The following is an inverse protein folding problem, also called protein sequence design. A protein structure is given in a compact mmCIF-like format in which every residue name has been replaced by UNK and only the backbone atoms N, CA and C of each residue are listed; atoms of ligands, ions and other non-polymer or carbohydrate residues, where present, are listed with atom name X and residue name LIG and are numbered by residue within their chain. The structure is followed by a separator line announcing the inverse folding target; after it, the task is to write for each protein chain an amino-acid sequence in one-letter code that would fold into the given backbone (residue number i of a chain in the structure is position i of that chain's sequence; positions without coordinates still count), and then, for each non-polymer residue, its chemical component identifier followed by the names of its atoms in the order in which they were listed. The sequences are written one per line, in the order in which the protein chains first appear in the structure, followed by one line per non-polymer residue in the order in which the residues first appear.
data_IF_781015008612
#
_entry.id   IF_781015008612
#
_cell.length_a   1.000
_cell.length_b   1.000
_cell.length_c   1.000
_cell.angle_alpha   90.00
_cell.angle_beta   90.00
_cell.angle_gamma   90.00
#
_symmetry.space_group_name_H-M   'P 1'
#
loop_
_entity.id
_entity.type
_entity.pdbx_description
1 polymer ?
#
# COMPACT_ATOMS: atom_id res chain seq x y z
N UNK A 1 -20.67 15.12 24.93
CA UNK A 1 -18.96 14.80 24.57
C UNK A 1 -18.86 15.42 23.56
N UNK A 2 -18.09 16.53 23.89
CA UNK A 2 -17.17 17.13 22.68
C UNK A 2 -15.94 16.54 21.93
N UNK A 3 -15.97 16.04 20.73
CA UNK A 3 -15.15 15.81 20.00
C UNK A 3 -13.87 16.58 19.94
N UNK A 4 -12.33 16.06 19.64
CA UNK A 4 -11.39 16.98 20.02
C UNK A 4 -11.24 17.70 18.61
N UNK A 5 -10.57 18.60 18.55
CA UNK A 5 -10.80 19.05 17.33
C UNK A 5 -10.02 19.25 16.27
N UNK A 6 -9.15 17.97 16.68
CA UNK A 6 -8.64 17.20 15.23
C UNK A 6 -9.18 16.23 14.92
N UNK A 7 -10.01 15.44 15.94
CA UNK A 7 -10.57 14.06 14.90
C UNK A 7 -11.68 14.92 14.31
N UNK A 8 -12.69 16.39 15.04
CA UNK A 8 -13.71 16.91 14.14
C UNK A 8 -12.80 17.18 12.45
N UNK A 9 -11.61 18.29 12.54
CA UNK A 9 -10.85 17.90 11.05
C UNK A 9 -10.60 16.43 10.55
N UNK A 10 -9.91 15.55 11.38
CA UNK A 10 -9.95 14.30 10.09
C UNK A 10 -11.30 13.74 9.99
N UNK A 11 -12.33 14.11 10.64
CA UNK A 11 -13.50 13.68 9.92
C UNK A 11 -14.07 14.56 8.56
N UNK A 12 -13.71 15.79 9.14
CA UNK A 12 -14.54 16.48 7.96
C UNK A 12 -13.30 16.56 6.67
N UNK A 13 -11.98 16.81 7.19
CA UNK A 13 -11.25 16.54 5.61
C UNK A 13 -11.40 15.64 5.16
N UNK A 14 -11.58 14.35 5.89
CA UNK A 14 -11.51 12.90 5.05
C UNK A 14 -12.80 12.89 4.10
N UNK A 15 -13.68 13.00 5.13
CA UNK A 15 -15.40 13.28 4.35
C UNK A 15 -15.25 14.31 3.12
N UNK A 16 -14.72 15.41 3.06
CA UNK A 16 -14.77 15.86 2.20
C UNK A 16 -14.38 15.48 1.02
N UNK A 17 -12.68 14.90 1.11
CA UNK A 17 -11.91 14.03 0.19
C UNK A 17 -12.48 12.66 -0.15
N UNK A 18 -13.42 12.26 0.62
CA UNK A 18 -14.15 10.74 0.26
C UNK A 18 -15.88 11.13 -1.00
N UNK A 19 -16.43 12.07 -0.43
CA UNK A 19 -16.99 12.94 -1.98
C UNK A 19 -16.56 13.63 -2.85
N UNK A 20 -15.42 14.23 -2.57
CA UNK A 20 -15.03 14.96 -3.66
C UNK A 20 -14.28 13.69 -5.21
N UNK A 21 -13.70 12.67 -4.33
CA UNK A 21 -13.45 11.38 -4.62
C UNK A 21 -14.44 10.58 -5.99
N UNK A 22 -15.87 10.46 -4.21
CA UNK A 22 -16.52 9.64 -4.84
C UNK A 22 -17.72 10.87 -6.56
N UNK A 23 -17.62 11.91 -6.28
CA UNK A 23 -18.31 12.91 -6.97
C UNK A 23 -17.22 13.10 -8.48
N UNK A 24 -16.20 12.73 -8.29
CA UNK A 24 -15.16 12.63 -9.37
C UNK A 24 -15.11 11.55 -10.55
N UNK A 25 -15.45 10.07 -9.68
CA UNK A 25 -15.43 8.57 -10.24
C UNK A 25 -16.65 8.54 -10.83
N UNK A 26 -18.41 9.27 -9.89
CA UNK A 26 -19.14 9.30 -11.05
C UNK A 26 -19.47 10.81 -12.19
N UNK A 27 -18.51 11.55 -12.24
CA UNK A 27 -18.95 12.28 -12.75
C UNK A 27 -17.36 11.76 -14.35
N UNK A 28 -16.90 10.93 -14.24
CA UNK A 28 -16.01 10.42 -15.19
C UNK A 28 -16.99 9.14 -16.10
N UNK A 29 -17.70 8.69 -14.91
CA UNK A 29 -18.52 7.37 -15.41
C UNK A 29 -19.24 8.26 -16.08
N UNK A 30 -20.17 9.07 -16.19
CA UNK A 30 -21.14 10.16 -16.13
C UNK A 30 -20.66 10.52 -17.69
N UNK A 31 -19.44 10.86 -17.93
CA UNK A 31 -18.96 11.86 -19.10
C UNK A 31 -18.62 10.62 -20.05
N UNK A 32 -18.17 9.41 -19.61
CA UNK A 32 -17.74 8.84 -21.02
C UNK A 32 -19.08 6.98 -20.91
N UNK A 33 -20.38 7.89 -20.65
CA UNK A 33 -21.84 6.66 -20.70
C UNK A 33 -21.63 5.48 -19.68
N UNK A 34 -20.49 5.50 -19.11
CA UNK A 34 -20.25 3.82 -18.54
C UNK A 34 -21.69 3.31 -18.36
N UNK A 35 -22.91 3.65 -18.09
CA UNK A 35 -24.08 3.05 -17.99
C UNK A 35 -24.49 2.69 -19.49
N UNK A 36 -24.00 2.79 -20.42
CA UNK A 36 -24.77 2.44 -21.79
C UNK A 36 -24.31 1.55 -22.32
N UNK A 37 -22.58 0.98 -21.30
CA UNK A 37 -21.58 0.10 -21.61
C UNK A 37 -21.88 -1.10 -20.73
N UNK A 38 -22.29 -0.80 -19.68
CA UNK A 38 -22.26 -1.67 -18.15
C UNK A 38 -23.22 -1.07 -17.36
N UNK A 39 -24.62 -1.44 -18.07
CA UNK A 39 -25.50 -1.17 -17.30
C UNK A 39 -26.08 -1.40 -15.65
N UNK A 40 -25.33 -2.90 -15.53
CA UNK A 40 -25.19 -3.89 -14.19
C UNK A 40 -24.13 -3.66 -13.59
N UNK A 41 -23.41 -2.25 -13.62
CA UNK A 41 -22.18 -2.13 -12.93
C UNK A 41 -22.72 -1.70 -11.51
N UNK A 42 -22.43 -2.39 -10.24
CA UNK A 42 -22.65 -2.03 -8.64
C UNK A 42 -22.18 -0.39 -8.55
N UNK A 43 -22.88 0.45 -9.18
CA UNK A 43 -22.51 2.29 -8.80
C UNK A 43 -22.29 2.30 -7.23
N UNK A 44 -23.20 1.92 -6.30
CA UNK A 44 -23.40 2.36 -5.08
C UNK A 44 -21.82 1.40 -4.63
N UNK A 45 -21.77 0.61 -4.90
CA UNK A 45 -20.49 -0.43 -4.34
C UNK A 45 -19.35 0.56 -4.66
N UNK A 46 -19.29 0.52 -5.97
CA UNK A 46 -18.03 1.71 -6.37
C UNK A 46 -17.71 3.05 -5.86
N UNK A 47 -19.33 4.01 -5.62
CA UNK A 47 -19.10 4.96 -4.96
C UNK A 47 -18.77 4.73 -3.80
N UNK A 48 -19.31 3.71 -2.66
CA UNK A 48 -18.59 3.61 -1.60
C UNK A 48 -17.74 3.01 -1.35
N UNK A 49 -16.40 2.29 -2.22
CA UNK A 49 -15.38 2.55 -2.24
C UNK A 49 -14.68 3.25 -2.48
N UNK A 50 -14.83 4.03 -3.37
CA UNK A 50 -14.25 5.42 -3.48
C UNK A 50 -14.36 6.93 -2.27
N UNK A 51 -15.30 6.35 -2.01
CA UNK A 51 -15.71 7.48 -1.04
C UNK A 51 -14.57 6.98 0.22
N UNK A 52 -14.62 5.26 0.57
CA UNK A 52 -13.94 4.92 1.71
C UNK A 52 -12.31 5.33 1.65
N UNK A 53 -12.30 4.87 0.02
CA UNK A 53 -9.92 5.28 -0.48
C UNK A 53 -9.89 6.69 -0.01
N UNK A 54 -10.58 7.81 -0.73
CA UNK A 54 -10.75 9.29 -0.40
C UNK A 54 -10.77 9.40 1.31
N UNK A 55 -11.69 9.06 2.12
CA UNK A 55 -11.77 9.29 3.19
C UNK A 55 -11.00 8.82 4.42
N UNK A 56 -10.48 7.85 3.81
CA UNK A 56 -9.66 6.66 4.64
C UNK A 56 -8.07 7.22 4.43
N UNK A 57 -7.68 7.67 3.12
CA UNK A 57 -6.17 7.94 2.74
C UNK A 57 -5.85 8.99 3.55
N UNK A 58 -7.28 10.60 3.09
CA UNK A 58 -6.69 12.24 3.83
C UNK A 58 -6.95 11.93 4.96
N UNK A 59 -8.15 11.28 5.62
CA UNK A 59 -8.36 11.05 6.85
C UNK A 59 -6.93 10.72 7.63
N UNK A 60 -6.81 9.47 7.46
CA UNK A 60 -5.48 8.78 7.83
C UNK A 60 -4.41 10.34 7.66
N UNK A 61 -3.72 10.49 6.75
CA UNK A 61 -2.98 12.03 6.92
C UNK A 61 -3.27 12.97 8.00
N UNK A 62 -4.37 13.35 7.71
CA UNK A 62 -4.92 14.56 8.41
C UNK A 62 -4.81 13.98 10.06
N UNK A 63 -4.92 12.72 10.78
CA UNK A 63 -4.86 12.23 11.96
C UNK A 63 -3.45 11.77 12.45
N UNK A 64 -2.76 11.20 11.77
CA UNK A 64 -0.94 10.66 11.82
C UNK A 64 -0.53 12.06 11.43
N UNK A 65 -0.56 12.74 10.52
CA UNK A 65 0.84 13.36 10.09
C UNK A 65 1.56 13.14 9.17
N UNK A 66 1.38 11.75 8.65
CA UNK A 66 1.91 10.85 8.08
C UNK A 66 1.43 11.29 6.60
N UNK A 67 2.44 11.68 5.63
CA UNK A 67 2.42 12.34 4.03
C UNK A 67 1.85 11.07 3.21
N UNK A 68 2.21 9.91 3.68
CA UNK A 68 2.49 9.31 2.07
C UNK A 68 0.88 8.75 2.02
N UNK A 69 -0.61 8.26 2.92
CA UNK A 69 -1.38 8.13 2.25
C UNK A 69 -2.13 9.58 1.41
N UNK A 70 -1.92 10.70 1.67
CA UNK A 70 -2.52 11.96 1.18
C UNK A 70 -1.60 12.12 0.01
N UNK A 71 -0.57 11.89 -0.51
CA UNK A 71 -0.28 12.04 -1.81
C UNK A 71 -0.29 11.02 -2.36
N UNK A 72 0.14 9.61 -2.22
CA UNK A 72 0.11 8.66 -3.15
C UNK A 72 -1.59 8.16 -3.10
N UNK A 73 -2.60 9.38 -2.69
CA UNK A 73 -4.08 9.07 -3.24
C UNK A 73 -4.31 10.23 -4.27
N UNK A 74 -3.61 11.42 -3.71
CA UNK A 74 -3.29 12.67 -4.87
C UNK A 74 -3.23 12.16 -5.73
N UNK A 75 -1.86 11.79 -6.18
CA UNK A 75 -1.21 10.89 -7.16
C UNK A 75 -2.04 9.71 -8.24
N UNK A 76 -2.85 8.80 -7.43
CA UNK A 76 -3.11 7.94 -8.05
C UNK A 76 -4.69 8.80 -8.65
N UNK A 77 -5.20 9.19 -8.27
CA UNK A 77 -6.56 9.82 -8.78
C UNK A 77 -5.99 10.84 -9.70
N UNK A 78 -5.11 11.76 -9.33
CA UNK A 78 -4.59 12.02 -10.98
C UNK A 78 -4.06 11.51 -12.00
N UNK A 79 -3.24 10.49 -11.63
CA UNK A 79 -3.04 9.60 -13.06
C UNK A 79 -4.31 9.16 -13.39
N UNK A 80 -5.06 8.14 -12.86
CA UNK A 80 -6.42 7.97 -13.29
C UNK A 80 -7.17 8.97 -14.05
N UNK A 81 -7.28 9.68 -13.48
CA UNK A 81 -8.10 10.89 -14.21
C UNK A 81 -7.54 11.42 -15.79
N UNK A 82 -6.02 11.48 -15.62
CA UNK A 82 -5.72 12.33 -16.95
C UNK A 82 -5.23 10.99 -18.02
N UNK A 83 -5.01 9.49 -17.65
CA UNK A 83 -5.01 8.92 -18.54
C UNK A 83 -6.31 8.56 -18.96
N UNK A 84 -7.61 8.60 -18.00
CA UNK A 84 -8.96 8.48 -18.74
C UNK A 84 -9.06 9.25 -19.84
N UNK A 85 -8.74 10.79 -19.53
CA UNK A 85 -9.55 12.01 -20.08
C UNK A 85 -8.34 11.98 -21.26
N UNK A 86 -7.12 11.48 -21.09
CA UNK A 86 -6.37 11.81 -22.71
C UNK A 86 -6.98 10.49 -23.60
N UNK A 87 -7.34 9.05 -23.01
CA UNK A 87 -7.30 7.82 -23.82
C UNK A 87 -8.88 8.14 -24.75
N UNK A 88 -9.17 7.65 -25.51
CA UNK A 88 -10.66 7.57 -26.13
C UNK A 88 -11.90 6.61 -25.30
N UNK A 89 -12.61 7.38 -24.86
CA UNK A 89 -13.55 6.61 -23.86
C UNK A 89 -13.97 4.97 -25.17
N UNK A 90 -14.68 4.43 -23.93
CA UNK A 90 -15.48 2.87 -24.41
C UNK A 90 -16.34 3.05 -25.89
N UNK A 91 -16.27 2.67 -26.72
CA UNK A 91 -17.13 2.58 -27.30
C UNK A 91 -17.85 1.21 -27.94
N UNK A 92 -19.11 1.16 -27.96
CA UNK A 92 -19.88 -0.36 -28.50
C UNK A 92 -19.54 -0.22 -30.22
N UNK A 93 -19.31 -1.10 -30.24
CA UNK A 93 -18.93 -1.55 -31.37
C UNK A 93 -19.71 -3.12 -32.07
N UNK A 94 -20.88 -3.82 -31.38
CA UNK A 94 -21.74 -4.48 -31.63
C UNK A 94 -22.24 -5.17 -30.17
N UNK A 95 -22.75 -6.66 -30.84
CA UNK A 95 -23.68 -7.06 -29.77
C UNK A 95 -22.75 -8.75 -29.80
N UNK A 96 -22.40 -9.60 -29.03
CA UNK A 96 -22.22 -10.75 -29.46
C UNK A 96 -22.71 -11.85 -28.51
N UNK A 97 -24.27 -12.86 -28.76
CA UNK A 97 -24.65 -13.80 -27.73
C UNK A 97 -25.36 -12.87 -26.67
N UNK A 98 -25.52 -11.73 -27.24
CA UNK A 98 -26.64 -11.14 -25.98
C UNK A 98 -26.04 -9.91 -25.12
N UNK A 99 -24.74 -10.14 -25.22
CA UNK A 99 -23.31 -9.22 -24.50
C UNK A 99 -23.46 -8.10 -25.23
N UNK A 100 -23.17 -7.16 -24.64
CA UNK A 100 -23.27 -6.03 -25.38
C UNK A 100 -20.84 -5.59 -25.70
N UNK A 101 -20.58 -5.91 -26.98
CA UNK A 101 -19.21 -5.87 -27.17
C UNK A 101 -18.95 -4.39 -27.11
N UNK A 102 -17.91 -3.98 -26.90
CA UNK A 102 -17.03 -2.67 -26.77
C UNK A 102 -15.64 -2.93 -26.98
N UNK A 103 -15.30 -1.83 -27.85
CA UNK A 103 -13.79 -1.37 -27.71
C UNK A 103 -12.93 0.05 -26.95
N UNK A 104 -12.34 -0.29 -26.84
CA UNK A 104 -11.64 0.48 -25.54
C UNK A 104 -11.46 0.47 -24.01
N UNK A 105 -10.81 1.07 -23.42
CA UNK A 105 -10.23 1.33 -22.48
C UNK A 105 -11.02 1.78 -21.14
N UNK A 106 -11.53 0.97 -19.60
CA UNK A 106 -12.46 1.75 -18.51
C UNK A 106 -11.20 1.92 -17.50
N UNK A 107 -10.32 2.53 -17.60
CA UNK A 107 -9.96 3.00 -16.81
C UNK A 107 -10.34 3.32 -15.34
N UNK A 108 -11.16 4.18 -15.62
CA UNK A 108 -12.10 4.37 -14.01
C UNK A 108 -12.79 3.42 -13.43
N UNK A 109 -13.28 2.68 -14.43
CA UNK A 109 -14.39 1.49 -14.08
C UNK A 109 -13.29 0.54 -13.23
N UNK A 110 -12.13 0.14 -13.54
CA UNK A 110 -11.02 -0.82 -13.03
C UNK A 110 -10.38 -0.07 -11.90
N UNK A 111 -10.32 0.89 -11.56
CA UNK A 111 -9.93 1.61 -10.86
C UNK A 111 -10.58 1.76 -9.63
N UNK A 112 -11.97 1.83 -9.38
CA UNK A 112 -13.05 1.74 -8.69
C UNK A 112 -13.11 0.65 -8.47
N UNK A 113 -13.19 -0.56 -8.89
CA UNK A 113 -13.39 -1.68 -8.50
C UNK A 113 -12.45 -2.27 -7.57
N UNK A 114 -10.94 -2.14 -7.76
CA UNK A 114 -9.55 -2.58 -7.59
C UNK A 114 -9.16 -1.13 -6.15
N UNK A 115 -10.86 -0.49 -5.32
CA UNK A 115 -10.42 0.43 -4.15
C UNK A 115 -9.58 -0.50 -3.31
N UNK A 116 -10.05 -1.54 -2.96
CA UNK A 116 -9.03 -2.35 -2.00
C UNK A 116 -7.43 -2.64 -1.79
N UNK A 117 -7.38 -2.79 -3.56
CA UNK A 117 -5.80 -3.20 -3.45
C UNK A 117 -5.37 -1.64 -3.55
N UNK A 118 -5.72 -0.80 -3.97
CA UNK A 118 -5.13 0.99 -3.50
C UNK A 118 -5.20 1.46 -2.10
N UNK A 119 -6.26 0.80 -1.31
CA UNK A 119 -5.86 1.28 0.24
C UNK A 119 -5.21 0.33 0.83
N UNK A 120 -5.01 -0.89 0.34
CA UNK A 120 -3.93 -2.08 0.94
C UNK A 120 -2.39 -1.45 0.30
N UNK A 121 -2.38 -0.48 -0.36
CA UNK A 121 -0.97 0.01 -0.80
C UNK A 121 -0.35 1.07 0.04
N UNK A 122 -1.60 1.91 0.38
CA UNK A 122 -1.45 2.90 0.74
C UNK A 122 -1.52 2.86 2.34
N UNK A 123 -1.92 1.82 2.63
CA UNK A 123 -2.00 1.21 3.95
C UNK A 123 -0.37 0.87 4.47
N UNK A 124 0.17 0.07 3.38
CA UNK A 124 1.54 -0.34 3.61
C UNK A 124 2.89 0.78 3.49
N UNK A 125 2.21 1.79 2.92
CA UNK A 125 3.46 3.31 2.36
C UNK A 125 3.05 4.07 4.08
N UNK A 126 1.94 4.18 4.55
CA UNK A 126 1.68 4.65 5.86
C UNK A 126 2.50 4.04 6.81
N UNK A 127 2.36 2.63 7.13
CA UNK A 127 3.42 1.50 8.09
C UNK A 127 4.67 1.97 7.57
N UNK A 128 5.21 2.18 6.25
CA UNK A 128 6.52 2.30 6.06
C UNK A 128 7.16 3.48 6.38
N UNK A 129 6.23 4.51 6.07
CA UNK A 129 6.75 5.84 6.30
C UNK A 129 6.52 6.05 8.15
N UNK A 130 5.82 5.76 8.90
CA UNK A 130 6.02 5.97 9.88
C UNK A 130 6.91 4.88 10.88
N UNK A 131 7.52 3.70 10.28
CA UNK A 131 8.47 3.10 10.45
C UNK A 131 9.93 3.98 10.30
N UNK A 132 10.03 4.45 9.01
CA UNK A 132 11.19 5.48 8.99
C UNK A 132 11.58 6.60 9.56
N UNK A 133 10.25 7.62 9.95
CA UNK A 133 10.10 8.47 10.40
C UNK A 133 10.49 8.18 11.82
N UNK A 134 9.89 7.28 13.04
CA UNK A 134 10.15 6.61 13.92
C UNK A 134 11.30 6.30 13.97
N UNK A 135 12.58 5.54 13.77
CA UNK A 135 13.69 5.09 13.20
C UNK A 135 14.76 5.89 13.06
N UNK A 136 14.89 6.99 12.27
CA UNK A 136 15.63 7.37 11.94
C UNK A 136 14.86 9.29 12.43
N UNK A 137 14.70 9.60 13.32
CA UNK A 137 14.07 10.65 13.73
C UNK A 137 13.38 11.92 13.03
N UNK A 138 13.04 11.51 11.41
CA UNK A 138 12.42 12.66 10.76
C UNK A 138 11.46 13.20 11.12
N UNK A 139 11.47 14.29 11.10
CA UNK A 139 10.13 15.40 11.46
C UNK A 139 9.43 14.86 12.66
N UNK A 140 10.00 14.50 14.03
CA UNK A 140 9.53 14.21 15.21
C UNK A 140 8.16 15.15 15.85
N UNK A 141 8.90 16.52 15.44
CA UNK A 141 8.15 17.34 16.20
C UNK A 141 6.45 17.84 15.63
N UNK A 142 6.27 16.82 14.52
CA UNK A 142 4.95 16.77 14.26
C UNK A 142 3.77 15.04 14.40
N UNK A 143 5.05 14.18 14.75
CA UNK A 143 4.02 12.86 14.42
C UNK A 143 2.93 12.84 15.52
N UNK A 144 1.69 12.65 15.57
CA UNK A 144 0.79 12.55 16.55
C UNK A 144 1.08 10.83 17.45
N UNK A 145 1.19 11.37 18.89
CA UNK A 145 1.17 9.74 19.41
C UNK A 145 0.40 8.58 19.19
N UNK A 146 1.47 7.68 17.81
CA UNK A 146 0.91 6.62 17.66
C UNK A 146 1.54 5.41 18.77
N UNK A 147 1.27 4.24 18.63
CA UNK A 147 1.65 3.39 19.75
C UNK A 147 3.12 3.06 19.17
N UNK A 148 4.02 2.98 20.18
CA UNK A 148 4.93 2.70 19.54
C UNK A 148 5.16 1.42 18.88
N UNK A 149 5.48 0.98 17.71
CA UNK A 149 5.10 -0.29 17.02
C UNK A 149 6.56 -0.61 17.24
N UNK A 150 7.72 -0.02 16.82
CA UNK A 150 9.19 -0.60 17.63
C UNK A 150 9.06 -1.00 18.65
N UNK A 151 8.70 -0.47 19.79
CA UNK A 151 9.13 -1.01 20.86
C UNK A 151 8.84 -2.71 21.46
N UNK A 152 7.74 -2.85 20.95
CA UNK A 152 6.67 -3.89 21.15
C UNK A 152 6.88 -5.14 20.07
N UNK A 153 7.88 -5.67 20.62
CA UNK A 153 8.19 -6.95 19.30
C UNK A 153 6.86 -7.71 18.63
N UNK A 154 5.98 -8.24 19.87
CA UNK A 154 4.73 -8.32 19.72
C UNK A 154 3.65 -7.86 18.89
N UNK A 155 3.25 -6.52 19.12
CA UNK A 155 3.18 -5.50 18.40
C UNK A 155 3.59 -5.33 16.80
N UNK A 156 4.53 -5.17 16.87
CA UNK A 156 5.05 -5.30 15.32
C UNK A 156 4.60 -6.00 14.59
N UNK A 157 5.19 -8.01 15.37
CA UNK A 157 4.32 -8.81 14.39
C UNK A 157 3.20 -9.05 14.06
N UNK A 158 1.85 -8.43 14.76
CA UNK A 158 0.49 -7.79 14.78
C UNK A 158 0.45 -7.22 13.77
N UNK A 159 0.68 -6.01 14.19
CA UNK A 159 0.89 -5.09 12.34
C UNK A 159 1.25 -5.81 11.04
N UNK A 160 2.13 -6.43 11.42
CA UNK A 160 2.67 -6.76 9.79
C UNK A 160 1.62 -7.70 9.21
N UNK A 161 1.70 -8.90 10.15
CA UNK A 161 0.43 -9.79 10.01
C UNK A 161 -0.95 -9.45 9.77
N UNK A 162 -1.43 -8.67 10.15
CA UNK A 162 -2.67 -7.82 9.95
C UNK A 162 -2.53 -7.64 8.67
N UNK A 163 -1.72 -6.34 8.26
CA UNK A 163 -1.66 -5.90 7.05
C UNK A 163 -1.08 -6.89 6.12
N UNK A 164 -0.42 -7.45 6.19
CA UNK A 164 -0.23 -8.54 5.14
C UNK A 164 -1.45 -9.74 4.64
N UNK A 165 -2.02 -9.57 5.52
CA UNK A 165 -3.22 -10.91 5.59
C UNK A 165 -4.38 -9.63 4.61
N UNK A 166 -4.65 -8.42 4.78
CA UNK A 166 -5.32 -7.52 4.43
C UNK A 166 -4.97 -7.13 2.99
N UNK A 167 -3.56 -6.79 2.65
CA UNK A 167 -3.00 -6.86 1.53
C UNK A 167 -2.88 -8.40 0.52
N UNK A 168 -2.85 -9.35 1.26
CA UNK A 168 -3.37 -10.75 0.09
C UNK A 168 -4.85 -10.88 0.01
N UNK A 169 -5.75 -10.41 0.93
CA UNK A 169 -7.24 -10.55 0.99
C UNK A 169 -7.56 -9.40 -0.45
N UNK A 170 -7.01 -8.27 -0.55
CA UNK A 170 -7.28 -7.44 -1.86
C UNK A 170 -6.61 -7.84 -2.99
N UNK A 171 -5.40 -8.36 -2.90
CA UNK A 171 -5.31 -9.13 -4.06
C UNK A 171 -5.83 -10.44 -4.90
N UNK A 172 -6.25 -10.95 -3.61
CA UNK A 172 -7.29 -12.15 -4.02
C UNK A 172 -8.16 -11.92 -4.53
N UNK A 173 -9.25 -10.73 -3.99
CA UNK A 173 -10.28 -10.80 -4.66
C UNK A 173 -10.26 -9.33 -6.09
N UNK A 174 -9.07 -9.12 -5.89
CA UNK A 174 -8.93 -8.66 -7.69
C UNK A 174 -8.62 -10.08 -8.85
N UNK A 175 -8.46 -10.69 -8.60
CA UNK A 175 -7.60 -11.89 -9.09
C UNK A 175 -9.18 -12.69 -9.20
N UNK A 176 -9.84 -12.85 -8.54
CA UNK A 176 -11.49 -13.56 -8.26
C UNK A 176 -11.95 -12.64 -9.28
N UNK A 177 -12.26 -11.54 -8.95
CA UNK A 177 -13.07 -10.17 -9.88
C UNK A 177 -12.58 -10.22 -11.59
N UNK A 178 -11.37 -11.05 -11.89
CA UNK A 178 -10.64 -11.10 -12.89
C UNK A 178 -11.61 -12.10 -14.01
N UNK A 179 -11.97 -13.17 -12.79
CA UNK A 179 -12.57 -14.26 -13.68
C UNK A 179 -11.94 -15.59 -14.51
N UNK A 180 -10.53 -15.21 -14.62
CA UNK A 180 -9.60 -15.68 -15.24
C UNK A 180 -8.46 -16.58 -14.65
N UNK A 181 -8.90 -17.00 -13.31
CA UNK A 181 -7.72 -17.53 -12.48
C UNK A 181 -8.94 -18.29 -11.46
N UNK A 182 -8.49 -19.59 -11.29
CA UNK A 182 -9.21 -20.75 -10.47
C UNK A 182 -8.66 -20.14 -9.28
N UNK A 183 -9.83 -20.75 -7.91
CA UNK A 183 -9.75 -20.36 -6.33
C UNK A 183 -7.97 -20.22 -5.93
N UNK A 184 -7.52 -21.88 -6.63
CA UNK A 184 -6.52 -21.78 -6.10
C UNK A 184 -5.21 -21.05 -6.63
N UNK A 185 -5.56 -20.46 -7.84
CA UNK A 185 -4.55 -19.72 -8.60
C UNK A 185 -4.65 -18.38 -7.51
N UNK A 186 -6.19 -17.70 -7.41
CA UNK A 186 -5.84 -16.45 -6.76
C UNK A 186 -5.71 -16.09 -5.02
N UNK A 187 -5.75 -18.00 -4.56
CA UNK A 187 -5.23 -17.85 -3.12
C UNK A 187 -3.73 -17.73 -3.26
N UNK A 188 -2.95 -18.39 -3.86
CA UNK A 188 -1.54 -18.33 -4.56
C UNK A 188 -1.08 -16.63 -4.48
N UNK A 189 -1.83 -16.04 -5.31
CA UNK A 189 -1.81 -14.69 -5.73
C UNK A 189 -1.55 -14.14 -4.41
N UNK A 190 -2.97 -14.04 -3.71
CA UNK A 190 -3.02 -13.38 -2.47
C UNK A 190 -1.90 -13.50 -1.55
N UNK A 191 -1.68 -14.99 -1.55
CA UNK A 191 -0.46 -15.54 -0.19
C UNK A 191 0.63 -15.04 -0.76
N UNK A 192 1.53 -14.65 -2.21
CA UNK A 192 2.67 -13.70 -2.96
C UNK A 192 2.78 -12.38 -2.59
N UNK A 193 1.56 -11.42 -2.34
CA UNK A 193 1.38 -10.45 -1.91
C UNK A 193 1.43 -10.25 -0.55
N UNK A 194 0.73 -11.00 0.05
CA UNK A 194 1.08 -11.24 1.71
C UNK A 194 2.64 -11.53 2.26
N UNK A 195 3.19 -12.75 1.69
CA UNK A 195 4.72 -12.50 2.06
C UNK A 195 5.25 -11.47 1.88
N UNK A 196 5.50 -10.65 0.45
CA UNK A 196 5.65 -9.70 -0.09
C UNK A 196 5.55 -8.66 0.86
N UNK A 197 4.60 -8.36 1.61
CA UNK A 197 4.62 -7.16 2.76
C UNK A 197 5.09 -8.04 3.74
N UNK A 198 4.81 -8.97 4.02
CA UNK A 198 5.76 -9.44 5.44
C UNK A 198 7.10 -9.16 5.36
N UNK A 199 7.53 -9.62 4.42
CA UNK A 199 8.94 -9.14 3.96
C UNK A 199 9.61 -7.75 4.20
N UNK A 200 8.95 -7.07 2.68
CA UNK A 200 8.91 -5.71 2.90
C UNK A 200 9.28 -4.96 4.34
N UNK A 201 7.81 -4.75 4.73
CA UNK A 201 7.52 -4.45 6.30
C UNK A 201 8.37 -4.85 7.77
N UNK A 202 8.68 -5.96 7.68
CA UNK A 202 9.21 -6.22 8.58
C UNK A 202 10.71 -6.27 8.32
N UNK A 203 11.68 -6.27 7.15
CA UNK A 203 12.79 -5.73 7.07
C UNK A 203 13.08 -4.25 7.43
N UNK A 204 11.96 -3.27 6.93
CA UNK A 204 11.92 -1.89 7.78
C UNK A 204 11.77 -2.04 9.33
N UNK A 205 10.45 -2.77 9.87
CA UNK A 205 10.29 -2.48 11.41
C UNK A 205 11.55 -3.11 12.20
N UNK A 206 11.94 -4.33 11.58
CA UNK A 206 12.81 -5.59 12.28
C UNK A 206 14.11 -4.91 12.22
N UNK A 207 14.54 -4.21 11.45
CA UNK A 207 16.03 -4.15 11.23
C UNK A 207 16.44 -3.24 10.43
N UNK A 208 15.49 -1.86 10.21
CA UNK A 208 15.24 -0.85 9.27
C UNK A 208 16.40 -0.73 7.91
N UNK A 209 16.02 -2.08 7.08
CA UNK A 209 16.25 -2.62 5.93
C UNK A 209 15.66 -1.36 4.98
N UNK A 210 16.03 -0.48 4.06
CA UNK A 210 15.53 0.07 3.24
C UNK A 210 15.11 -0.55 1.69
N UNK A 211 16.26 -1.23 1.41
CA UNK A 211 15.84 -1.59 0.23
C UNK A 211 14.72 -3.07 0.00
N UNK A 212 14.32 -3.59 0.81
CA UNK A 212 12.86 -4.52 0.75
C UNK A 212 12.05 -3.70 0.38
N UNK A 213 11.72 -2.78 1.29
CA UNK A 213 10.36 -1.56 0.95
C UNK A 213 10.69 -0.69 -0.27
N UNK A 214 11.60 -0.67 -0.93
CA UNK A 214 11.57 0.46 -2.01
C UNK A 214 11.52 -0.80 -2.64
N UNK A 215 12.07 -1.65 -3.16
CA UNK A 215 11.50 -2.56 -4.13
C UNK A 215 10.43 -3.15 -4.37
N UNK A 216 9.64 -2.80 -3.07
CA UNK A 216 8.17 -3.36 -2.59
C UNK A 216 7.28 -2.15 -3.53
N UNK A 217 7.78 -0.78 -3.21
CA UNK A 217 7.18 0.09 -3.51
C UNK A 217 7.39 0.62 -4.93
N UNK A 218 7.83 0.04 -5.78
CA UNK A 218 8.33 0.29 -7.23
C UNK A 218 7.18 -1.19 -7.50
N UNK A 219 7.82 -2.61 -7.47
CA UNK A 219 7.52 -3.53 -8.15
C UNK A 219 5.83 -4.12 -8.01
N UNK A 220 5.58 -3.70 -6.59
CA UNK A 220 3.98 -4.21 -6.31
C UNK A 220 3.19 -3.26 -6.75
N UNK A 221 3.48 -1.89 -6.55
CA UNK A 221 2.47 -0.87 -7.28
C UNK A 221 2.16 -1.22 -9.11
N UNK A 222 3.47 -1.18 -9.78
CA UNK A 222 3.93 -1.43 -11.09
C UNK A 222 2.56 -2.70 -11.49
N UNK A 223 3.40 -4.00 -10.73
CA UNK A 223 2.37 -4.97 -11.11
C UNK A 223 1.14 -4.96 -10.97
N UNK A 224 0.20 -3.98 -9.68
CA UNK A 224 -1.13 -3.81 -9.88
C UNK A 224 -1.54 -2.61 -10.84
N UNK A 225 -1.10 -1.95 -10.87
CA UNK A 225 -1.12 -1.05 -12.60
C UNK A 225 -1.38 -2.11 -13.57
N UNK A 226 -0.31 -2.69 -13.79
CA UNK A 226 -0.28 -3.24 -15.11
C UNK A 226 -1.82 -4.73 -14.79
N UNK A 227 -1.80 -4.97 -13.85
CA UNK A 227 -2.57 -5.93 -13.74
C UNK A 227 -4.14 -5.34 -13.81
N UNK A 228 -4.21 -4.27 -12.96
CA UNK A 228 -5.78 -3.51 -12.81
C UNK A 228 -6.00 -2.55 -14.71
N UNK A 229 -5.03 -2.26 -15.39
CA UNK A 229 -5.47 -1.31 -16.49
C UNK A 229 -4.90 -1.99 -17.73
N UNK A 230 -3.79 -2.99 -17.71
CA UNK A 230 -3.50 -3.19 -19.13
C UNK A 230 -3.67 -4.76 -19.64
N UNK A 231 -3.33 -5.17 -18.28
CA UNK A 231 -3.54 -6.93 -19.19
C UNK A 231 -4.60 -7.53 -17.93
N UNK A 232 -5.80 -6.81 -17.42
CA UNK A 232 -6.68 -7.36 -15.93
C UNK A 232 -6.90 -8.56 -16.62
N UNK A 233 -6.73 -9.17 -17.80
CA UNK A 233 -7.16 -10.94 -18.11
C UNK A 233 -6.06 -11.84 -17.50
N UNK A 234 -4.84 -11.38 -17.46
CA UNK A 234 -3.56 -12.21 -17.25
C UNK A 234 -3.49 -12.83 -15.75
N UNK A 235 -3.22 -12.05 -14.92
CA UNK A 235 -2.85 -12.36 -13.38
C UNK A 235 -1.37 -12.74 -13.74
N UNK A 236 -0.71 -13.16 -14.72
CA UNK A 236 0.96 -13.38 -14.84
C UNK A 236 1.87 -12.33 -13.92
N UNK A 237 1.56 -11.16 -13.78
CA UNK A 237 2.33 -10.39 -13.02
C UNK A 237 2.49 -9.92 -11.72
N UNK A 238 1.02 -10.97 -11.24
CA UNK A 238 1.35 -11.77 -9.29
C UNK A 238 2.28 -12.79 -9.83
N UNK A 239 2.27 -13.88 -10.46
CA UNK A 239 3.66 -14.06 -10.42
C UNK A 239 4.69 -13.50 -10.54
N UNK A 240 5.18 -12.48 -10.48
CA UNK A 240 6.08 -10.83 -10.79
C UNK A 240 6.71 -11.06 -9.12
N UNK A 241 4.81 -10.59 -7.99
CA UNK A 241 5.36 -9.99 -7.03
C UNK A 241 5.76 -11.53 -5.92
N UNK A 242 5.39 -13.11 -6.66
CA UNK A 242 6.47 -14.38 -6.47
C UNK A 242 7.75 -14.15 -6.31
N UNK A 243 8.28 -13.63 -7.66
CA UNK A 243 9.82 -13.97 -7.52
C UNK A 243 10.32 -12.43 -7.12
N UNK A 244 9.38 -11.27 -7.22
CA UNK A 244 10.04 -10.03 -5.83
C UNK A 244 10.04 -10.89 -4.69
N UNK A 245 8.92 -11.42 -4.05
CA UNK A 245 9.42 -11.83 -2.54
C UNK A 245 10.44 -12.88 -2.64
N UNK A 246 10.89 -13.70 -3.11
CA UNK A 246 12.00 -14.79 -3.51
C UNK A 246 13.44 -13.34 -3.35
N UNK A 247 13.64 -12.92 -4.26
CA UNK A 247 14.69 -11.68 -4.51
C UNK A 247 14.96 -10.71 -3.02
N UNK A 248 13.52 -10.57 -2.21
CA UNK A 248 13.92 -9.61 -1.38
C UNK A 248 14.07 -10.24 -0.11
N UNK A 249 13.40 -11.63 0.03
CA UNK A 249 14.50 -12.78 0.63
C UNK A 249 15.95 -12.64 0.36
N UNK A 250 16.11 -12.45 -0.79
CA UNK A 250 17.70 -12.64 -0.63
C UNK A 250 18.53 -11.58 -0.28
N UNK A 251 17.96 -10.19 -0.27
CA UNK A 251 18.33 -8.63 -0.21
C UNK A 251 18.44 -8.76 0.93
N UNK A 252 17.39 -9.23 1.72
CA UNK A 252 17.47 -9.35 3.54
C UNK A 252 18.67 -9.86 4.15
N UNK A 253 19.00 -11.20 3.97
CA UNK A 253 20.19 -12.36 3.98
C UNK A 253 21.39 -11.29 3.97
N UNK A 254 21.44 -10.81 2.25
CA UNK A 254 23.07 -10.17 2.21
C UNK A 254 23.14 -8.75 2.93
N UNK A 255 21.97 -8.02 3.22
CA UNK A 255 22.43 -6.70 3.86
C UNK A 255 22.79 -7.13 5.44
N UNK A 256 21.85 -8.14 6.30
CA UNK A 256 22.27 -8.42 7.81
C UNK A 256 23.50 -9.20 7.98
N UNK A 257 24.23 -9.70 6.77
CA UNK A 257 25.30 -10.57 6.72
C UNK A 257 26.46 -9.17 6.19
N UNK A 258 26.03 -8.18 5.38
CA UNK A 258 27.02 -7.12 5.51
C UNK A 258 27.39 -6.37 6.48
N UNK A 259 26.14 -6.08 6.93
CA UNK A 259 25.99 -5.19 8.34
C UNK A 259 26.63 -5.98 9.70
N UNK A 260 26.42 -7.30 9.81
CA UNK A 260 27.22 -8.05 10.82
C UNK A 260 28.49 -8.03 10.67
N UNK A 261 29.04 -8.54 9.21
CA UNK A 261 30.90 -8.40 9.08
C UNK A 261 31.14 -7.10 9.55
N UNK A 262 30.27 -5.80 9.12
CA UNK A 262 31.39 -4.55 9.23
C UNK A 262 31.55 -4.31 11.21
N UNK A 263 30.13 -4.91 11.35
CA UNK A 263 30.10 -4.57 12.82
C UNK A 263 31.40 -5.72 13.87
N UNK A 264 31.53 -6.89 13.28
CA UNK A 264 32.34 -8.01 14.17
C UNK A 264 33.93 -6.94 13.56
N UNK A 265 33.96 -6.61 12.68
CA UNK A 265 35.49 -5.95 11.92
C UNK A 265 35.71 -5.05 12.98
N UNK A 266 34.23 -3.93 12.96
CA UNK A 266 34.60 -2.79 14.18
C UNK A 266 35.45 -3.03 15.68
N UNK A 267 34.24 -4.38 15.93
CA UNK A 267 34.76 -5.01 17.21
C UNK A 267 36.29 -5.15 17.19
N UNK A 268 36.83 -5.75 16.32
CA UNK A 268 38.14 -6.52 16.22
C UNK A 268 39.36 -5.29 16.41
N UNK A 269 38.89 -4.25 15.60
CA UNK A 269 39.65 -2.90 15.76
C UNK A 269 40.00 -2.05 17.15
N UNK A 270 38.73 -2.22 17.56
CA UNK A 270 38.50 -1.57 19.08
C UNK A 270 39.59 -2.14 19.68
N UNK A 271 39.28 -3.41 19.95
CA UNK A 271 39.83 -4.11 20.73
C UNK A 271 41.55 -4.29 20.10
N UNK A 272 41.95 -4.18 18.82
CA UNK A 272 43.42 -3.90 18.67
C UNK A 272 43.86 -3.08 19.08
N UNK A 273 43.28 -1.31 19.21
CA UNK A 273 43.81 -0.03 19.24
C UNK A 273 43.89 -0.03 20.60
N UNK A 274 43.52 -1.01 21.56
CA UNK A 274 43.80 -0.54 23.33
C UNK A 274 42.89 0.43 23.57
N UNK A 275 41.66 0.93 22.64
CA UNK A 275 40.77 1.62 23.47
C UNK A 275 39.55 0.68 23.73
N UNK A 276 39.69 0.34 24.86
CA UNK A 276 38.68 -0.16 26.05
C UNK A 276 37.48 0.99 25.76
N UNK A 277 36.19 0.67 25.74
CA UNK A 277 35.35 1.53 26.22
C UNK A 277 35.34 1.68 27.40
N UNK A 278 35.88 3.03 28.10
CA UNK A 278 35.51 3.39 29.80
C UNK A 278 34.41 3.01 29.81
N UNK A 279 34.61 2.07 30.90
CA UNK A 279 33.12 1.15 31.66
C UNK A 279 32.46 2.51 32.32
N UNK A 280 32.81 3.59 31.45
CA UNK A 280 31.71 5.14 32.64
C UNK A 280 30.23 4.85 31.52
N UNK A 281 30.37 4.45 30.54
CA UNK A 281 28.97 4.58 30.26
C UNK A 281 27.84 2.96 30.27
N UNK A 282 28.12 2.37 31.52
CA UNK A 282 26.84 1.49 32.20
C UNK A 282 26.12 2.30 32.60
N UNK A 283 24.84 2.22 32.13
CA UNK A 283 23.68 3.06 32.94
C UNK A 283 23.28 2.43 33.94
N UNK A 284 23.68 3.51 34.67
CA UNK A 284 22.92 2.62 36.27
C UNK A 284 21.79 2.45 36.18
N UNK A 285 21.48 1.38 36.67
CA UNK A 285 20.42 0.58 37.19
C UNK A 285 19.34 1.28 38.15
N UNK A 286 19.11 2.54 37.72
CA UNK A 286 17.93 3.45 38.70
C UNK A 286 16.78 2.38 39.07
N UNK A 287 16.56 1.24 39.43
CA UNK A 287 15.03 1.23 40.19
C UNK A 287 14.78 2.24 40.95
N UNK A 288 13.82 2.60 40.60
CA UNK A 288 12.45 3.44 42.21
C UNK A 288 11.22 3.08 40.71
#
# INVERSE_FOLDING_TARGET
MQLSRTLQATILGGSFAGFAHAFLVYGLFSLFEYQAVVPNAPMTALLLGSFCLGFIAVGCSLYTRLLTPGIGFGALVTVVSVVELATPGPERIGELGGAIVVDGAFYVLWYAESWAVWLSLLLVGAIAEYALRSRYELGSDGIRTLPTLTRSRSTGITVVGTVSILVGIAVLTQLEASHNWDLAGSILGGGFAAVATVIALGAVLGRGLLAPAALYAVVVPTAMYTEVFTVPESGMHVLAIGVLAAASIGIVVLETAIRTGIRRVRSARSLSDGTLPSAADSPEHHAD
#
